data_IF_967617789324
#
_entry.id   IF_967617789324
#
_cell.length_a   1.000
_cell.length_b   1.000
_cell.length_c   1.000
_cell.angle_alpha   90.00
_cell.angle_beta   90.00
_cell.angle_gamma   90.00
#
_symmetry.space_group_name_H-M   'P 1'
#
loop_
_entity.id
_entity.type
_entity.pdbx_description
1 polymer ?
#
# COMPACT_ATOMS: atom_id res chain seq x y z
N UNK A 1 1.19 -33.59 -12.48
CA UNK A 1 0.67 -32.20 -12.14
C UNK A 1 -0.26 -32.41 -10.89
N UNK A 2 0.47 -32.10 -9.94
CA UNK A 2 -0.40 -32.06 -8.44
C UNK A 2 -0.75 -30.73 -7.93
N UNK A 3 0.27 -29.35 -8.69
CA UNK A 3 0.01 -28.38 -8.58
C UNK A 3 -1.18 -27.32 -9.06
N UNK A 4 -2.04 -27.98 -9.31
CA UNK A 4 -3.53 -27.35 -10.16
C UNK A 4 -4.24 -27.28 -8.91
N UNK A 5 -4.44 -28.09 -7.83
CA UNK A 5 -4.96 -27.53 -6.67
C UNK A 5 -4.54 -26.66 -5.39
N UNK A 6 -3.45 -26.44 -5.61
CA UNK A 6 -2.91 -25.85 -4.00
C UNK A 6 -2.72 -24.25 -4.55
N UNK A 7 -2.83 -23.79 -5.81
CA UNK A 7 -3.46 -22.63 -5.82
C UNK A 7 -4.44 -21.73 -5.56
N UNK A 8 -5.49 -22.96 -5.58
CA UNK A 8 -6.76 -22.27 -5.71
C UNK A 8 -6.71 -22.24 -3.97
N UNK A 9 -6.24 -23.55 -3.34
CA UNK A 9 -6.52 -23.15 -1.91
C UNK A 9 -6.11 -21.66 -1.49
N UNK A 10 -4.96 -21.50 -2.22
CA UNK A 10 -3.64 -20.91 -1.21
C UNK A 10 -4.55 -19.35 -1.39
N UNK A 11 -5.12 -18.82 -2.80
CA UNK A 11 -6.06 -17.49 -2.85
C UNK A 11 -7.00 -18.02 -2.21
N UNK A 12 -8.17 -19.25 -1.57
CA UNK A 12 -8.92 -19.65 -0.81
C UNK A 12 -8.79 -19.17 0.78
N UNK A 13 -7.73 -19.64 1.14
CA UNK A 13 -7.18 -19.54 2.45
C UNK A 13 -6.56 -18.25 3.05
N UNK A 14 -5.71 -17.45 1.71
CA UNK A 14 -5.59 -16.03 1.98
C UNK A 14 -7.08 -15.21 1.88
N UNK A 15 -7.87 -15.73 1.55
CA UNK A 15 -9.24 -14.79 1.16
C UNK A 15 -10.11 -14.52 2.74
N UNK A 16 -9.86 -15.71 2.85
CA UNK A 16 -10.73 -16.39 4.22
C UNK A 16 -9.94 -15.54 5.21
N UNK A 17 -8.42 -15.61 5.69
CA UNK A 17 -7.56 -15.19 6.48
C UNK A 17 -8.22 -13.66 6.41
N UNK A 18 -8.19 -12.68 5.36
CA UNK A 18 -8.30 -11.29 5.12
C UNK A 18 -9.89 -10.74 5.73
N UNK A 19 -10.48 -11.85 5.06
CA UNK A 19 -12.35 -11.38 5.58
C UNK A 19 -12.08 -11.62 7.17
N UNK A 20 -11.88 -13.08 7.78
CA UNK A 20 -11.69 -12.88 9.18
C UNK A 20 -11.24 -11.66 10.14
N UNK A 21 -9.60 -11.71 9.27
CA UNK A 21 -9.29 -10.03 9.80
C UNK A 21 -9.84 -9.11 9.72
N UNK A 22 -10.41 -8.60 8.53
CA UNK A 22 -12.13 -7.53 8.53
C UNK A 22 -13.33 -7.70 9.73
N UNK A 23 -13.72 -8.89 9.46
CA UNK A 23 -14.60 -9.15 10.51
C UNK A 23 -13.84 -8.75 12.13
N UNK A 24 -12.81 -9.38 12.52
CA UNK A 24 -12.78 -8.93 13.51
C UNK A 24 -12.11 -7.54 14.38
N UNK A 25 -11.54 -6.58 12.76
CA UNK A 25 -11.75 -4.84 12.60
C UNK A 25 -12.82 -4.56 12.80
N UNK A 26 -14.20 -5.30 12.26
CA UNK A 26 -15.45 -4.56 11.97
C UNK A 26 -15.98 -4.61 13.86
N UNK A 27 -15.71 -5.29 14.44
CA UNK A 27 -16.19 -5.19 15.91
C UNK A 27 -15.37 -4.22 17.10
N UNK A 28 -13.98 -3.96 16.34
CA UNK A 28 -13.30 -3.15 17.30
C UNK A 28 -14.24 -1.70 16.70
N UNK A 29 -14.15 -1.50 15.53
CA UNK A 29 -14.52 -0.28 14.88
C UNK A 29 -16.40 0.07 15.66
N UNK A 30 -17.11 -0.82 16.00
CA UNK A 30 -18.39 -0.78 16.71
C UNK A 30 -17.92 0.39 18.10
N UNK A 31 -17.10 -0.73 18.72
CA UNK A 31 -16.63 0.08 19.90
C UNK A 31 -15.71 1.78 19.62
N UNK A 32 -15.12 1.62 18.54
CA UNK A 32 -14.90 2.91 18.19
C UNK A 32 -15.81 4.25 17.21
N UNK A 33 -16.70 3.79 16.73
CA UNK A 33 -17.97 4.56 16.79
C UNK A 33 -18.49 5.14 17.42
N UNK A 34 -18.75 4.21 18.79
CA UNK A 34 -19.20 4.85 20.12
C UNK A 34 -18.46 5.78 20.36
N UNK A 35 -17.92 5.75 21.18
CA UNK A 35 -16.64 6.61 21.52
C UNK A 35 -16.91 8.03 20.24
N UNK A 36 -16.43 8.08 19.19
CA UNK A 36 -16.40 9.22 18.46
C UNK A 36 -18.00 9.86 18.21
N UNK A 37 -18.92 8.94 18.81
CA UNK A 37 -20.37 9.72 18.68
C UNK A 37 -20.67 10.44 20.00
N UNK A 38 -19.98 9.64 21.48
CA UNK A 38 -19.90 10.42 22.41
C UNK A 38 -19.06 11.63 22.57
N UNK A 39 -17.52 11.70 22.06
CA UNK A 39 -16.74 12.54 22.00
C UNK A 39 -16.93 13.60 20.93
N UNK A 40 -18.00 13.30 20.12
CA UNK A 40 -18.83 14.37 19.54
C UNK A 40 -19.96 15.00 20.24
N UNK A 41 -20.47 14.50 20.83
CA UNK A 41 -21.83 15.01 21.60
C UNK A 41 -21.35 15.66 23.15
N UNK A 42 -20.26 15.19 23.86
CA UNK A 42 -19.82 16.08 24.94
C UNK A 42 -18.94 16.91 24.79
N UNK A 43 -18.09 16.58 23.95
CA UNK A 43 -16.60 17.87 23.89
C UNK A 43 -17.23 18.99 23.13
N UNK A 44 -17.18 18.30 21.56
CA UNK A 44 -17.63 19.45 20.66
C UNK A 44 -18.76 20.16 20.84
N UNK A 45 -20.07 19.67 21.04
CA UNK A 45 -20.98 20.71 21.27
C UNK A 45 -21.03 20.94 22.72
N UNK A 46 -20.62 21.03 23.62
CA UNK A 46 -20.03 21.48 24.92
C UNK A 46 -19.48 22.98 24.84
N UNK A 47 -18.48 22.72 23.93
CA UNK A 47 -17.61 23.90 23.47
C UNK A 47 -17.20 24.34 22.08
N UNK A 48 -18.61 24.38 21.97
CA UNK A 48 -19.12 25.46 20.51
C UNK A 48 -19.47 27.01 21.15
N UNK A 49 -17.89 27.44 20.62
CA UNK A 49 -17.89 28.77 20.87
C UNK A 49 -16.41 29.29 21.29
N UNK A 50 -15.70 28.11 21.65
CA UNK A 50 -14.22 28.64 21.76
C UNK A 50 -13.36 28.80 20.69
N UNK A 51 -12.53 29.87 20.49
CA UNK A 51 -11.82 30.24 19.33
C UNK A 51 -10.93 28.81 19.02
N UNK A 52 -11.05 28.38 18.09
CA UNK A 52 -9.72 27.26 17.44
C UNK A 52 -8.59 28.32 17.26
N UNK A 53 -7.76 29.29 17.99
CA UNK A 53 -7.05 30.05 17.41
C UNK A 53 -5.66 29.69 18.31
N UNK A 54 -4.63 29.24 17.34
CA UNK A 54 -3.57 29.53 17.94
C UNK A 54 -2.61 27.81 18.59
N UNK A 55 -3.35 27.47 19.45
CA UNK A 55 -2.72 26.22 20.06
C UNK A 55 -2.82 24.71 19.92
N UNK A 56 -2.88 24.62 18.39
CA UNK A 56 -2.57 23.21 17.72
C UNK A 56 -1.09 22.36 18.68
N UNK A 57 -0.25 23.21 18.87
CA UNK A 57 0.44 22.29 19.67
C UNK A 57 0.82 21.76 21.23
N UNK A 58 -0.96 22.04 21.81
CA UNK A 58 -0.76 21.34 22.97
C UNK A 58 -2.08 20.44 23.31
N UNK A 59 -2.56 19.77 22.32
CA UNK A 59 -3.63 18.74 22.27
C UNK A 59 -2.66 17.35 23.11
N UNK A 60 -3.12 16.22 23.59
CA UNK A 60 -2.35 15.19 23.57
C UNK A 60 -2.78 14.00 22.40
N UNK A 61 -3.47 14.29 21.39
CA UNK A 61 -3.42 13.85 20.15
C UNK A 61 -2.54 13.64 19.37
N UNK A 62 -2.39 15.42 19.52
CA UNK A 62 -0.85 16.17 18.63
C UNK A 62 0.60 15.72 19.52
N UNK A 63 0.45 15.61 20.28
CA UNK A 63 1.94 15.11 21.28
C UNK A 63 2.03 13.51 20.87
N UNK A 64 0.84 12.74 21.55
CA UNK A 64 1.14 11.64 20.99
C UNK A 64 1.74 11.20 19.45
N UNK A 65 0.89 12.11 18.38
CA UNK A 65 1.41 11.48 16.70
C UNK A 65 2.61 12.24 16.95
N UNK A 66 3.44 13.36 17.22
CA UNK A 66 4.78 13.71 17.01
C UNK A 66 5.35 12.74 17.82
N UNK A 67 4.92 12.14 19.46
CA UNK A 67 6.32 11.01 20.06
C UNK A 67 6.33 10.21 19.42
N UNK A 68 5.14 9.57 18.43
CA UNK A 68 4.78 8.09 17.86
C UNK A 68 4.65 7.82 16.77
N UNK A 69 4.52 9.13 15.66
CA UNK A 69 5.33 9.14 14.19
C UNK A 69 5.73 9.95 13.57
N UNK A 70 6.04 11.00 14.09
CA UNK A 70 7.79 11.36 14.11
C UNK A 70 9.05 10.89 14.37
N UNK A 71 8.91 10.65 15.66
CA UNK A 71 9.90 9.64 15.91
C UNK A 71 10.47 8.35 15.72
N UNK A 72 9.18 7.35 15.10
CA UNK A 72 9.09 6.34 14.70
C UNK A 72 8.85 6.31 12.92
N UNK A 73 8.73 7.10 11.91
CA UNK A 73 8.74 7.29 10.78
C UNK A 73 9.96 7.77 10.03
N UNK A 74 10.82 7.68 10.95
CA UNK A 74 12.32 7.92 10.32
C UNK A 74 12.45 6.51 10.39
N UNK A 75 12.00 5.80 9.74
CA UNK A 75 13.13 4.38 9.14
C UNK A 75 13.89 4.64 9.04
N UNK A 76 15.22 4.38 10.05
CA UNK A 76 16.42 4.12 10.06
C UNK A 76 17.30 3.55 8.48
N UNK A 77 16.25 2.81 7.80
CA UNK A 77 16.59 2.03 6.60
C UNK A 77 16.08 3.17 5.60
N UNK A 78 15.52 4.12 5.63
CA UNK A 78 15.10 4.91 4.60
C UNK A 78 15.94 6.00 4.65
N UNK A 79 16.29 6.54 5.95
CA UNK A 79 17.38 7.60 6.09
C UNK A 79 19.00 6.93 5.52
N UNK A 80 19.30 6.18 6.31
CA UNK A 80 20.41 5.45 5.59
C UNK A 80 20.11 5.15 3.90
N UNK A 81 19.28 5.60 3.46
CA UNK A 81 19.29 4.74 1.76
C UNK A 81 19.32 6.66 0.91
N UNK A 82 18.52 7.29 1.95
CA UNK A 82 18.55 8.59 1.68
C UNK A 82 20.25 8.89 1.69
N UNK A 83 20.80 8.64 2.64
CA UNK A 83 22.26 9.73 3.39
C UNK A 83 23.17 8.95 1.70
N UNK A 84 23.10 7.37 1.29
CA UNK A 84 23.72 6.89 1.01
C UNK A 84 23.07 7.23 -0.86
N UNK A 85 22.03 7.47 -0.99
CA UNK A 85 22.03 8.01 -2.22
C UNK A 85 22.79 9.60 -2.44
N UNK A 86 22.54 10.82 -1.56
CA UNK A 86 23.07 12.04 -1.51
C UNK A 86 24.35 12.31 -1.86
N UNK A 87 25.50 11.35 -0.55
CA UNK A 87 26.76 11.28 -1.07
C UNK A 87 27.34 10.51 -2.64
N UNK A 88 26.35 9.88 -2.19
CA UNK A 88 26.95 8.60 -4.07
C UNK A 88 25.79 8.25 -5.12
N UNK A 89 25.42 9.84 -5.38
CA UNK A 89 24.07 9.63 -6.48
C UNK A 89 24.64 8.54 -8.04
N UNK A 90 25.65 8.25 -8.41
CA UNK A 90 26.55 7.33 -9.12
C UNK A 90 26.63 6.11 -8.85
N UNK A 91 26.95 6.02 -7.79
CA UNK A 91 27.23 4.20 -6.56
C UNK A 91 25.82 4.08 -6.52
N UNK A 92 25.02 4.53 -6.28
CA UNK A 92 23.56 4.21 -5.50
C UNK A 92 22.73 3.72 -6.73
N UNK A 93 22.77 4.68 -7.86
CA UNK A 93 22.06 3.91 -9.22
C UNK A 93 22.83 3.21 -9.84
N UNK A 94 24.16 3.04 -9.46
CA UNK A 94 24.64 1.44 -10.16
C UNK A 94 24.36 0.07 -9.29
N UNK A 95 24.45 0.32 -7.84
CA UNK A 95 23.69 -0.45 -6.83
C UNK A 95 22.33 -1.00 -7.05
N UNK A 96 21.18 0.18 -7.04
CA UNK A 96 20.25 -0.16 -7.50
C UNK A 96 19.81 -1.02 -8.63
N UNK A 97 20.81 -0.50 -9.82
CA UNK A 97 20.67 -0.80 -10.98
C UNK A 97 20.97 -2.56 -10.99
N UNK A 98 21.64 -3.02 -9.96
CA UNK A 98 22.50 -4.12 -10.02
C UNK A 98 21.92 -4.98 -9.02
N UNK A 99 20.68 -4.51 -8.14
CA UNK A 99 19.87 -5.39 -7.38
C UNK A 99 18.50 -5.24 -8.09
N UNK A 100 18.36 -4.63 -9.22
CA UNK A 100 16.88 -4.47 -9.77
C UNK A 100 17.15 -5.67 -10.55
N UNK A 101 18.63 -5.40 -11.54
CA UNK A 101 18.66 -6.49 -12.29
C UNK A 101 19.52 -7.82 -12.52
N UNK A 102 19.79 -8.18 -11.00
CA UNK A 102 19.83 -9.34 -10.27
C UNK A 102 18.58 -9.75 -9.96
N UNK A 103 17.24 -8.93 -9.35
CA UNK A 103 16.41 -9.75 -8.71
C UNK A 103 15.24 -9.87 -10.16
N UNK A 104 15.39 -8.94 -11.43
CA UNK A 104 14.43 -9.00 -12.25
C UNK A 104 15.56 -10.92 -13.19
N UNK A 105 16.69 -11.25 -12.89
CA UNK A 105 17.42 -12.38 -13.87
C UNK A 105 16.78 -13.36 -12.53
N UNK A 106 16.85 -13.53 -11.05
CA UNK A 106 16.03 -14.35 -10.35
C UNK A 106 14.78 -14.38 -10.71
N UNK A 107 13.83 -13.44 -10.64
CA UNK A 107 12.07 -13.40 -11.28
C UNK A 107 12.43 -14.62 -12.39
N UNK A 108 13.08 -14.24 -13.31
CA UNK A 108 12.95 -14.83 -14.53
C UNK A 108 13.73 -16.41 -14.47
N UNK A 109 14.76 -16.83 -14.01
CA UNK A 109 15.57 -18.01 -12.96
C UNK A 109 14.51 -18.61 -12.31
N UNK A 110 13.53 -17.97 -11.77
CA UNK A 110 12.42 -18.41 -10.40
C UNK A 110 11.29 -18.75 -11.74
N UNK A 111 11.07 -18.35 -13.09
CA UNK A 111 10.05 -18.35 -13.84
C UNK A 111 10.33 -19.78 -14.56
N UNK A 112 11.95 -20.21 -15.11
CA UNK A 112 12.05 -21.31 -16.04
C UNK A 112 11.94 -22.73 -15.46
N UNK A 113 11.48 -22.90 -14.07
CA UNK A 113 11.72 -24.33 -14.14
C UNK A 113 10.73 -24.63 -12.67
N UNK A 114 9.79 -25.08 -12.59
CA UNK A 114 9.20 -25.58 -12.01
C UNK A 114 8.75 -25.07 -10.59
N UNK A 115 9.05 -23.89 -10.32
CA UNK A 115 9.39 -22.95 -8.73
C UNK A 115 7.75 -22.12 -9.13
N UNK A 116 7.68 -21.89 -10.59
CA UNK A 116 6.36 -20.74 -10.61
C UNK A 116 5.09 -20.80 -9.67
N UNK A 117 4.92 -22.45 -9.80
CA UNK A 117 3.51 -22.73 -8.41
C UNK A 117 3.49 -21.92 -7.08
N UNK A 118 5.24 -22.29 -6.49
CA UNK A 118 5.41 -22.04 -4.96
C UNK A 118 5.84 -20.51 -5.05
N UNK A 119 6.20 -19.96 -6.04
CA UNK A 119 6.59 -18.53 -6.22
C UNK A 119 5.46 -18.00 -6.01
N UNK A 120 4.38 -17.77 -6.80
CA UNK A 120 3.36 -17.59 -6.82
C UNK A 120 2.51 -17.71 -5.44
N UNK A 121 2.51 -18.42 -5.06
CA UNK A 121 1.47 -19.37 -3.69
C UNK A 121 2.70 -18.12 -2.22
N UNK A 122 3.40 -18.22 -2.77
CA UNK A 122 4.19 -17.67 -1.67
C UNK A 122 3.98 -16.11 -1.38
N UNK A 123 3.75 -15.39 -3.12
CA UNK A 123 3.67 -14.03 -3.27
C UNK A 123 1.92 -13.81 -2.84
N UNK A 124 1.11 -14.43 -2.86
CA UNK A 124 -0.08 -14.34 -2.77
C UNK A 124 -0.37 -14.67 -0.98
N UNK A 125 0.27 -15.03 -0.56
CA UNK A 125 0.41 -15.20 1.13
C UNK A 125 1.14 -13.83 1.81
N UNK A 126 2.40 -13.71 1.08
CA UNK A 126 2.94 -12.22 1.45
C UNK A 126 1.77 -10.96 1.15
N UNK A 127 1.13 -10.71 0.24
CA UNK A 127 -0.07 -10.35 0.05
C UNK A 127 -1.38 -9.96 0.84
N UNK A 128 -1.44 -11.44 0.81
CA UNK A 128 -2.47 -11.76 2.22
C UNK A 128 -2.22 -11.31 3.60
N UNK A 129 -0.39 -11.32 3.66
CA UNK A 129 -0.70 -11.24 5.72
C UNK A 129 -0.38 -9.29 5.21
N UNK A 130 0.00 -8.59 4.09
CA UNK A 130 0.33 -7.38 3.98
C UNK A 130 -1.01 -6.69 4.44
N UNK A 131 -1.72 -7.29 3.35
CA UNK A 131 -3.14 -6.80 3.87
C UNK A 131 -4.15 -6.84 5.11
N UNK A 132 -3.62 -7.86 5.64
CA UNK A 132 -4.46 -8.12 7.29
C UNK A 132 -3.48 -7.26 8.06
N UNK A 133 -2.22 -7.13 7.93
CA UNK A 133 -1.21 -5.97 8.95
C UNK A 133 -1.83 -4.63 8.43
N UNK A 134 -1.71 -4.10 7.30
CA UNK A 134 -2.79 -2.85 7.09
C UNK A 134 -1.51 -2.17 6.80
N UNK A 135 -1.74 -0.73 5.88
CA UNK A 135 -0.92 -0.37 5.72
C UNK A 135 -0.41 0.91 7.11
N UNK A 136 0.76 1.16 7.81
CA UNK A 136 1.30 1.63 8.57
C UNK A 136 0.41 3.27 9.02
N UNK A 137 -0.44 3.63 8.17
CA UNK A 137 -1.49 4.81 8.44
C UNK A 137 -2.63 3.86 9.29
N UNK A 138 -3.40 2.99 8.89
CA UNK A 138 -4.05 2.82 9.33
C UNK A 138 -4.10 1.75 11.29
N UNK A 139 -3.39 1.34 11.07
CA UNK A 139 -2.57 0.55 11.93
C UNK A 139 -1.87 1.78 13.42
N UNK A 140 -1.23 2.86 12.70
CA UNK A 140 -0.73 4.57 13.74
C UNK A 140 -2.71 4.80 13.49
N UNK A 141 -3.44 5.10 13.39
CA UNK A 141 -5.00 5.54 13.43
C UNK A 141 -5.86 4.68 14.32
N UNK A 142 -5.64 3.22 14.50
CA UNK A 142 -6.27 2.14 15.13
C UNK A 142 -5.58 2.87 16.61
N UNK A 143 -4.14 2.34 16.88
CA UNK A 143 -3.18 3.05 18.47
C UNK A 143 -3.69 4.11 19.19
N UNK A 144 -4.04 5.58 18.18
CA UNK A 144 -4.64 6.22 18.37
C UNK A 144 -5.75 6.27 18.91
N UNK A 145 -6.60 5.88 18.26
CA UNK A 145 -8.00 6.16 18.79
C UNK A 145 -8.18 4.80 20.07
N UNK A 146 -7.32 3.62 20.01
CA UNK A 146 -7.10 2.68 21.58
C UNK A 146 -6.77 4.02 22.19
N UNK A 147 -5.02 4.64 22.41
CA UNK A 147 -5.14 5.79 23.29
C UNK A 147 -6.13 7.00 23.43
N UNK A 148 -6.72 7.63 23.08
CA UNK A 148 -7.97 8.32 22.73
C UNK A 148 -9.26 7.53 24.13
N UNK A 149 -9.01 6.52 23.48
CA UNK A 149 -10.18 5.54 24.51
C UNK A 149 -10.02 5.17 25.77
N UNK A 150 -8.67 5.57 26.05
CA UNK A 150 -8.16 5.31 27.33
C UNK A 150 -8.34 6.84 28.69
N UNK A 151 -8.53 7.81 27.77
CA UNK A 151 -8.48 8.65 28.86
C UNK A 151 -9.80 9.06 28.85
N UNK A 152 -9.85 9.93 30.02
CA UNK A 152 -11.01 10.63 30.28
C UNK A 152 -11.54 11.66 30.05
N UNK A 153 -12.70 11.34 29.14
CA UNK A 153 -13.57 12.91 28.08
C UNK A 153 -13.35 13.89 29.08
N UNK A 154 -13.29 14.32 29.82
CA UNK A 154 -12.70 15.90 30.29
C UNK A 154 -11.72 16.20 29.99
N UNK A 155 -10.69 15.40 29.81
CA UNK A 155 -9.17 15.67 29.29
C UNK A 155 -9.06 15.86 27.92
N UNK A 156 -10.08 15.69 26.64
CA UNK A 156 -10.06 15.50 25.72
C UNK A 156 -10.54 17.03 25.26
N UNK A 157 -9.75 17.69 24.45
CA UNK A 157 -10.12 19.27 23.95
C UNK A 157 -11.10 18.79 22.61
N UNK A 158 -11.56 20.08 21.88
CA UNK A 158 -11.80 19.82 20.51
C UNK A 158 -10.73 19.50 19.70
N UNK A 159 -9.96 19.80 19.11
CA UNK A 159 -8.91 19.74 18.70
C UNK A 159 -8.47 17.68 18.32
N UNK A 160 -9.22 16.94 19.79
CA UNK A 160 -8.73 15.63 19.37
C UNK A 160 -10.05 14.92 19.01
N UNK A 161 -10.87 15.60 18.53
CA UNK A 161 -12.64 15.35 18.31
C UNK A 161 -11.62 14.84 16.60
N UNK A 162 -10.94 16.26 15.93
CA UNK A 162 -10.46 16.53 14.78
C UNK A 162 -9.81 14.91 14.46
N UNK A 163 -8.75 15.01 14.85
CA UNK A 163 -7.50 13.50 15.27
C UNK A 163 -8.69 12.18 14.98
N UNK A 164 -8.89 12.26 15.98
CA UNK A 164 -10.01 11.12 16.35
C UNK A 164 -10.97 10.74 14.84
N UNK A 165 -11.41 11.72 14.48
CA UNK A 165 -12.61 11.80 13.01
C UNK A 165 -11.46 11.20 11.91
N UNK A 166 -10.07 11.43 11.97
CA UNK A 166 -9.27 11.67 10.94
C UNK A 166 -8.65 10.44 10.92
N UNK A 167 -8.39 9.74 11.79
CA UNK A 167 -7.88 8.26 12.42
C UNK A 167 -9.54 7.60 12.19
N UNK A 168 -10.55 7.90 12.26
CA UNK A 168 -11.76 6.62 12.06
C UNK A 168 -12.03 6.86 10.51
N UNK A 169 -11.68 7.66 9.83
CA UNK A 169 -11.98 7.69 8.45
C UNK A 169 -11.00 6.89 7.73
N UNK A 170 -9.60 7.14 8.43
CA UNK A 170 -8.70 5.95 7.57
C UNK A 170 -8.71 4.47 8.27
N UNK A 171 -9.53 4.16 9.50
CA UNK A 171 -9.44 3.09 9.57
C UNK A 171 -11.15 2.82 8.72
N UNK A 172 -11.68 3.33 8.70
CA UNK A 172 -13.17 2.89 8.12
C UNK A 172 -12.52 2.46 6.48
N UNK A 173 -11.65 3.88 5.64
CA UNK A 173 -11.66 3.80 4.73
C UNK A 173 -10.67 2.13 4.21
N UNK A 174 -9.78 1.85 5.49
CA UNK A 174 -8.62 1.03 5.07
C UNK A 174 -9.26 -0.87 5.22
N UNK A 175 -10.94 -0.53 5.85
CA UNK A 175 -11.34 -2.09 6.27
C UNK A 175 -12.29 -2.18 5.30
N UNK A 176 -12.90 -0.87 4.50
CA UNK A 176 -13.51 -1.30 3.14
C UNK A 176 -12.66 -1.63 1.88
N UNK A 177 -11.51 -1.01 1.74
CA UNK A 177 -10.36 -1.86 1.09
C UNK A 177 -9.91 -3.65 1.60
N UNK A 178 -9.68 -3.78 2.31
CA UNK A 178 -9.69 -4.99 3.02
C UNK A 178 -10.59 -6.15 2.45
N UNK A 179 -11.86 -5.58 2.91
CA UNK A 179 -13.27 -6.36 2.60
C UNK A 179 -13.47 -6.46 0.96
N UNK A 180 -13.05 -5.43 0.27
CA UNK A 180 -13.16 -5.67 -0.93
C UNK A 180 -12.12 -6.57 -1.55
N UNK A 181 -10.68 -6.70 -1.34
CA UNK A 181 -9.34 -7.43 -1.54
C UNK A 181 -9.88 -8.79 -1.08
N UNK A 182 -10.37 -8.80 0.33
CA UNK A 182 -10.96 -10.28 0.68
C UNK A 182 -11.88 -11.51 -0.31
N UNK A 183 -13.07 -10.01 -0.76
CA UNK A 183 -13.73 -10.87 -1.69
C UNK A 183 -13.47 -11.13 -3.21
N UNK A 184 -12.23 -10.14 -3.42
CA UNK A 184 -11.91 -10.38 -4.97
C UNK A 184 -10.92 -11.40 -5.00
N UNK A 185 -10.81 -11.96 -3.37
CA UNK A 185 -9.46 -12.91 -3.72
C UNK A 185 -10.24 -14.55 -3.54
N UNK A 186 -11.57 -14.12 -3.18
CA UNK A 186 -12.59 -15.20 -2.94
C UNK A 186 -13.18 -15.81 -4.40
N UNK A 187 -13.25 -14.32 -5.13
CA UNK A 187 -13.81 -15.03 -6.40
C UNK A 187 -12.86 -15.23 -7.30
N UNK A 188 -12.07 -14.47 -7.68
CA UNK A 188 -10.66 -15.36 -8.21
C UNK A 188 -10.05 -16.58 -8.03
N UNK A 189 -10.02 -17.21 -6.49
CA UNK A 189 -9.80 -18.71 -5.72
C UNK A 189 -10.53 -19.53 -6.63
N UNK A 190 -11.14 -19.85 -7.65
CA UNK A 190 -11.78 -20.90 -8.66
C UNK A 190 -10.70 -20.67 -9.79
N UNK A 191 -10.26 -19.33 -10.29
CA UNK A 191 -9.63 -19.12 -11.18
C UNK A 191 -8.20 -19.51 -11.08
N UNK A 192 -7.63 -19.54 -10.19
CA UNK A 192 -6.40 -19.58 -9.26
C UNK A 192 -5.61 -19.95 -10.54
N UNK A 193 -5.65 -21.36 -10.52
CA UNK A 193 -4.60 -22.22 -11.74
C UNK A 193 -4.38 -21.19 -12.79
N UNK A 194 -5.37 -20.63 -13.33
CA UNK A 194 -5.09 -19.86 -15.03
C UNK A 194 -4.47 -18.37 -14.45
N UNK A 195 -4.43 -17.82 -13.52
CA UNK A 195 -4.31 -16.47 -13.28
C UNK A 195 -2.47 -16.34 -13.90
N UNK A 196 -1.58 -17.26 -13.15
CA UNK A 196 -0.46 -17.50 -13.36
C UNK A 196 -0.04 -17.48 -15.19
N UNK A 197 -0.36 -18.26 -15.76
CA UNK A 197 0.01 -18.16 -16.89
C UNK A 197 -0.69 -17.10 -17.79
N UNK A 198 -1.81 -16.36 -17.49
CA UNK A 198 -2.37 -15.60 -18.47
C UNK A 198 -1.67 -14.13 -17.88
N UNK A 199 -1.00 -14.23 -16.42
CA UNK A 199 -0.28 -12.82 -16.24
C UNK A 199 0.86 -13.24 -17.10
N UNK A 200 1.81 -14.27 -17.09
CA UNK A 200 2.65 -14.83 -18.10
C UNK A 200 2.73 -14.43 -19.36
N UNK A 201 1.58 -14.46 -20.44
CA UNK A 201 1.17 -14.50 -21.32
C UNK A 201 1.15 -12.88 -21.63
N UNK A 202 0.29 -12.38 -21.12
CA UNK A 202 0.23 -10.90 -21.34
C UNK A 202 1.39 -9.83 -20.94
N UNK A 203 2.16 -10.34 -20.51
CA UNK A 203 3.97 -9.93 -20.35
C UNK A 203 4.36 -10.44 -21.00
N UNK A 204 4.49 -11.39 -21.57
CA UNK A 204 4.93 -11.87 -23.22
C UNK A 204 4.74 -11.39 -23.98
N UNK A 205 3.20 -11.08 -24.37
CA UNK A 205 2.90 -10.41 -25.18
C UNK A 205 3.17 -8.86 -25.37
N UNK A 206 3.05 -8.23 -24.38
CA UNK A 206 3.70 -7.03 -24.10
C UNK A 206 5.19 -6.36 -24.33
N UNK A 207 6.25 -7.75 -23.77
CA UNK A 207 7.20 -7.67 -23.75
C UNK A 207 8.03 -8.14 -25.41
N UNK A 208 7.15 -8.69 -25.79
CA UNK A 208 7.30 -8.97 -27.55
C UNK A 208 6.88 -7.77 -28.44
N UNK A 209 5.32 -7.39 -28.08
CA UNK A 209 5.01 -6.28 -29.17
C UNK A 209 5.53 -4.70 -29.05
N UNK A 210 6.42 -4.40 -27.72
CA UNK A 210 6.67 -3.27 -27.33
C UNK A 210 8.49 -3.56 -27.43
N UNK A 211 8.75 -4.33 -26.76
CA UNK A 211 10.28 -4.24 -27.22
C UNK A 211 10.73 -5.26 -28.02
N UNK A 212 10.68 -6.73 -28.47
CA UNK A 212 11.56 -7.56 -29.35
C UNK A 212 10.76 -7.33 -30.80
N UNK A 213 9.37 -7.09 -30.91
CA UNK A 213 9.22 -7.03 -32.31
C UNK A 213 9.67 -5.91 -32.65
N UNK A 214 9.44 -4.43 -32.34
CA UNK A 214 10.21 -3.71 -33.45
C UNK A 214 12.07 -3.27 -32.95
N UNK A 215 12.68 -3.90 -32.00
CA UNK A 215 13.71 -4.39 -32.28
C UNK A 215 14.35 -4.90 -33.39
N UNK A 216 13.87 -6.00 -33.55
CA UNK A 216 14.02 -6.90 -34.66
C UNK A 216 13.44 -6.47 -35.41
N UNK A 217 12.64 -5.66 -36.17
CA UNK A 217 12.67 -4.84 -37.07
C UNK A 217 13.79 -3.75 -37.39
N UNK A 218 13.92 -3.43 -36.57
CA UNK A 218 15.15 -2.51 -36.40
C UNK A 218 16.64 -3.35 -36.76
N UNK A 219 16.62 -4.43 -36.26
CA UNK A 219 17.76 -4.94 -36.65
C UNK A 219 18.92 -5.59 -38.12
N UNK A 220 17.40 -5.42 -38.83
CA UNK A 220 17.33 -5.35 -40.78
C UNK A 220 18.20 -4.67 -41.45
N UNK A 221 17.97 -3.09 -40.51
CA UNK A 221 17.95 -1.85 -40.98
C UNK A 221 19.61 -1.78 -40.40
N UNK A 222 20.05 -1.87 -39.20
CA UNK A 222 21.27 -1.56 -38.46
C UNK A 222 21.04 -2.09 -36.79
N UNK A 223 22.13 -3.60 -36.55
CA UNK A 223 22.19 -3.82 -35.41
C UNK A 223 22.20 -2.53 -34.19
N UNK A 224 22.83 -1.05 -34.93
CA UNK A 224 23.24 -0.17 -33.65
C UNK A 224 21.49 0.09 -33.45
N UNK A 225 21.32 0.33 -34.30
CA UNK A 225 19.52 1.23 -33.83
C UNK A 225 18.55 -0.05 -33.35
N UNK A 226 18.72 -1.49 -33.43
CA UNK A 226 17.79 -2.01 -32.45
C UNK A 226 18.30 -2.20 -30.90
N UNK A 227 19.17 -2.07 -31.18
CA UNK A 227 20.05 -2.15 -29.33
C UNK A 227 20.30 -0.38 -28.37
N UNK A 228 19.96 0.43 -29.97
CA UNK A 228 19.85 1.95 -28.79
C UNK A 228 18.43 1.50 -28.69
N UNK A 229 17.37 1.33 -29.50
CA UNK A 229 15.96 1.36 -29.49
C UNK A 229 15.90 0.27 -28.51
N UNK A 230 16.41 -0.62 -28.06
CA UNK A 230 16.14 -1.16 -26.70
C UNK A 230 16.65 -0.72 -25.25
N UNK A 231 17.33 -0.13 -25.06
CA UNK A 231 17.71 0.75 -24.07
C UNK A 231 16.92 1.53 -24.04
N UNK A 232 16.47 2.62 -25.22
CA UNK A 232 15.61 4.04 -24.57
C UNK A 232 14.25 3.02 -24.29
N UNK A 233 13.94 1.85 -24.63
CA UNK A 233 12.39 1.82 -24.65
C UNK A 233 12.39 1.16 -23.02
N UNK A 234 13.24 0.15 -22.77
CA UNK A 234 13.25 -0.04 -21.12
C UNK A 234 13.65 1.56 -20.45
N UNK A 235 14.15 2.52 -20.96
CA UNK A 235 14.05 3.94 -19.43
C UNK A 235 12.65 4.10 -19.59
N UNK A 236 12.30 4.66 -20.98
CA UNK A 236 10.57 4.76 -21.15
C UNK A 236 10.05 3.93 -20.48
N UNK A 237 10.09 2.61 -20.34
CA UNK A 237 8.99 1.93 -19.79
C UNK A 237 8.94 1.92 -18.02
N UNK A 238 10.02 2.08 -17.67
CA UNK A 238 10.96 2.12 -16.38
C UNK A 238 9.62 3.90 -15.87
N UNK A 239 9.97 4.40 -16.81
CA UNK A 239 9.89 6.35 -16.34
C UNK A 239 7.86 6.12 -16.18
N UNK A 240 7.72 5.70 -17.21
CA UNK A 240 6.16 5.71 -17.26
C UNK A 240 5.38 4.87 -16.20
N UNK A 241 6.07 3.74 -15.83
CA UNK A 241 5.84 3.11 -14.42
C UNK A 241 5.37 3.62 -13.57
N UNK A 242 7.12 4.10 -13.55
CA UNK A 242 7.05 5.47 -12.55
C UNK A 242 6.34 6.67 -12.17
N UNK A 243 5.57 6.83 -13.11
CA UNK A 243 4.64 7.82 -13.54
C UNK A 243 3.47 7.57 -13.15
N UNK A 244 3.07 6.51 -13.35
CA UNK A 244 2.01 5.53 -13.04
C UNK A 244 1.43 5.03 -11.89
N UNK A 245 2.65 4.80 -11.09
CA UNK A 245 2.65 4.62 -9.92
C UNK A 245 2.69 5.81 -8.94
N UNK A 246 2.75 6.95 -9.23
CA UNK A 246 2.55 8.21 -8.79
C UNK A 246 0.86 9.36 -8.82
N UNK A 247 0.82 8.64 -9.95
CA UNK A 247 -0.44 9.24 -10.40
C UNK A 247 -1.79 7.92 -9.83
N UNK A 248 -1.37 6.71 -9.24
CA UNK A 248 -2.01 6.17 -8.54
C UNK A 248 -2.25 6.97 -7.20
N UNK A 249 -0.76 6.67 -6.42
CA UNK A 249 -1.19 7.35 -5.12
C UNK A 249 -1.10 8.39 -4.58
N UNK A 250 -1.43 9.41 -5.98
CA UNK A 250 -2.05 10.65 -6.15
C UNK A 250 -3.51 10.85 -6.00
N UNK A 251 -4.21 9.95 -6.48
CA UNK A 251 -5.60 9.47 -6.55
C UNK A 251 -5.55 9.21 -5.24
N UNK A 252 -5.10 8.06 -4.91
CA UNK A 252 -5.41 7.20 -3.31
C UNK A 252 -5.58 8.73 -1.97
N UNK A 253 -4.31 9.38 -2.58
CA UNK A 253 -3.92 10.85 -1.36
C UNK A 253 -5.46 11.69 -1.49
N UNK A 254 -5.54 12.05 -3.01
CA UNK A 254 -6.56 12.84 -3.36
C UNK A 254 -8.13 12.82 -2.75
N UNK A 255 -8.56 11.37 -2.17
CA UNK A 255 -10.00 11.20 -1.84
C UNK A 255 -9.94 11.60 -0.18
N UNK A 256 -8.86 12.39 0.30
CA UNK A 256 -8.58 12.91 1.73
C UNK A 256 -8.98 14.84 1.76
N UNK A 257 -9.43 15.35 0.58
CA UNK A 257 -10.09 16.30 0.55
C UNK A 257 -11.11 16.50 2.04
N UNK A 258 -10.93 16.68 2.96
CA UNK A 258 -12.25 17.12 4.19
C UNK A 258 -13.00 17.96 2.85
N UNK A 259 -14.43 18.29 3.37
CA UNK A 259 -15.50 19.02 2.63
C UNK A 259 -14.93 19.92 3.27
N UNK A 260 -14.69 20.65 2.70
CA UNK A 260 -14.63 22.75 3.37
C UNK A 260 -16.09 22.76 2.43
N UNK A 261 -17.20 22.39 3.22
CA UNK A 261 -18.03 23.02 3.72
C UNK A 261 -18.95 22.72 4.76
N UNK A 262 -18.54 23.47 6.18
CA UNK A 262 -19.99 23.80 6.86
C UNK A 262 -19.40 25.21 7.16
N UNK A 263 -20.89 26.17 7.31
CA UNK A 263 -20.63 27.72 7.06
C UNK A 263 -20.53 28.15 8.75
#
# INVERSE_FOLDING_TARGET
>A
MPYEMELPTAFLASGILIILSAIWRFREYGAFKQFQENLHHDVWKAREGEKIEGELSRCISHQWVMDNVSNNSHNSFQDRINDYLEDNTLSGFICLALILGASSMVVVLLLVGSIVATGVMIMVFIVGLAVVMGPGNAKTSQELLGFLMEKDLSDLNRQDVVYAKIAFNSVKSWMRISTALGIVFLVISPFGSSIPPLIAQAFSYISWSLFLSPAFALSTVSPALSVGYLALAIILFFYVLLLLTRLVFSLSSGRSSLPTEYP
#
